data_IF_513996980055
#
_entry.id   IF_513996980055
#
_cell.length_a   1.000
_cell.length_b   1.000
_cell.length_c   1.000
_cell.angle_alpha   90.00
_cell.angle_beta   90.00
_cell.angle_gamma   90.00
#
_symmetry.space_group_name_H-M   'P 1'
#
loop_
_entity.id
_entity.type
_entity.pdbx_description
1 polymer ?
#
# COMPACT_ATOMS: atom_id res chain seq x y z
N UNK A 1 -73.39 -1.85 27.83
CA UNK A 1 -73.93 -1.56 28.97
C UNK A 1 -73.14 -0.75 29.84
N UNK A 2 -72.89 0.57 30.64
CA UNK A 2 -72.71 0.93 31.84
C UNK A 2 -70.99 1.01 32.42
N UNK A 3 -70.44 2.79 31.90
CA UNK A 3 -70.91 3.29 32.55
C UNK A 3 -70.06 3.01 33.81
N UNK A 4 -68.52 3.70 34.04
CA UNK A 4 -68.79 4.24 35.40
C UNK A 4 -67.14 5.47 35.36
N UNK A 5 -67.43 6.98 35.73
CA UNK A 5 -66.66 7.88 35.79
C UNK A 5 -66.21 7.73 37.20
N UNK A 6 -65.00 8.28 37.62
CA UNK A 6 -65.01 8.87 38.71
C UNK A 6 -63.18 9.66 38.68
N UNK A 7 -63.32 10.86 38.41
CA UNK A 7 -62.26 11.88 39.05
C UNK A 7 -62.06 11.85 40.40
N UNK A 8 -60.72 12.33 40.78
CA UNK A 8 -60.65 13.44 41.80
C UNK A 8 -59.31 14.00 41.16
N UNK A 9 -58.89 15.12 42.36
CA UNK A 9 -58.31 15.92 41.72
C UNK A 9 -57.33 16.13 43.20
N UNK A 10 -56.12 16.82 42.48
CA UNK A 10 -55.22 17.99 43.20
C UNK A 10 -54.72 17.74 44.69
N UNK A 11 -53.04 17.95 44.48
CA UNK A 11 -52.32 18.78 45.50
C UNK A 11 -50.91 19.02 45.06
N UNK A 12 -50.60 20.46 44.64
CA UNK A 12 -49.27 20.96 44.37
C UNK A 12 -48.35 20.72 45.80
N UNK A 13 -47.32 20.19 46.05
CA UNK A 13 -46.36 20.98 46.13
C UNK A 13 -45.12 20.87 45.88
N UNK A 14 -44.17 22.24 45.85
CA UNK A 14 -43.50 23.04 45.29
C UNK A 14 -42.56 22.53 46.45
N UNK A 15 -41.48 22.12 46.10
CA UNK A 15 -40.10 22.60 46.93
C UNK A 15 -39.23 22.19 46.18
N UNK A 16 -38.38 23.66 46.51
CA UNK A 16 -37.03 24.12 45.52
C UNK A 16 -36.15 23.62 46.38
N UNK A 17 -35.57 23.01 46.07
CA UNK A 17 -34.04 22.45 46.48
C UNK A 17 -33.00 22.54 45.15
N UNK A 18 -32.34 24.02 45.54
CA UNK A 18 -30.72 23.93 45.13
C UNK A 18 -30.06 22.14 44.84
N UNK A 19 -29.56 22.24 43.73
CA UNK A 19 -28.77 21.15 43.34
C UNK A 19 -27.97 21.32 41.91
N UNK A 20 -26.96 21.66 42.11
CA UNK A 20 -25.82 22.21 41.23
C UNK A 20 -26.23 20.81 39.87
N UNK A 21 -26.23 21.57 38.76
CA UNK A 21 -26.27 20.54 37.36
C UNK A 21 -24.58 20.46 37.62
N UNK A 22 -24.09 19.05 37.42
CA UNK A 22 -23.59 18.32 36.99
C UNK A 22 -23.50 17.70 35.39
N UNK A 23 -23.04 18.54 34.37
CA UNK A 23 -23.25 18.52 33.41
C UNK A 23 -22.11 17.45 33.31
N UNK A 24 -22.93 16.31 32.66
CA UNK A 24 -22.19 15.11 32.14
C UNK A 24 -21.75 15.78 30.86
N UNK A 25 -20.39 15.81 30.88
CA UNK A 25 -19.51 15.33 29.69
C UNK A 25 -19.51 14.02 29.38
N UNK A 26 -20.62 13.91 27.92
CA UNK A 26 -20.03 12.95 27.32
C UNK A 26 -19.18 13.06 26.24
N UNK A 27 -18.01 12.24 27.01
CA UNK A 27 -16.43 12.41 25.85
C UNK A 27 -17.12 11.64 24.85
N UNK A 28 -18.07 11.76 23.54
CA UNK A 28 -18.34 11.37 22.33
C UNK A 28 -16.78 11.14 22.27
N UNK A 29 -16.32 9.85 22.40
CA UNK A 29 -15.00 8.74 21.91
C UNK A 29 -14.97 8.38 20.77
N UNK A 30 -15.22 9.83 19.16
CA UNK A 30 -15.23 9.29 18.40
C UNK A 30 -13.32 9.13 18.11
N UNK A 31 -13.62 7.64 18.16
CA UNK A 31 -12.38 7.23 17.61
C UNK A 31 -12.40 6.86 15.96
N UNK A 32 -11.31 8.09 15.56
CA UNK A 32 -11.28 8.48 13.76
C UNK A 32 -10.61 7.15 13.63
N UNK A 33 -11.55 6.06 12.64
CA UNK A 33 -11.40 5.37 12.12
C UNK A 33 -10.79 5.56 11.26
N UNK A 34 -8.89 5.06 11.56
CA UNK A 34 -7.96 5.65 10.69
C UNK A 34 -7.90 5.09 9.36
N UNK A 35 -8.50 5.93 9.12
CA UNK A 35 -8.44 5.58 7.07
C UNK A 35 -7.43 4.86 6.67
N UNK A 36 -7.23 4.03 6.35
CA UNK A 36 -6.37 3.19 5.72
C UNK A 36 -5.72 3.33 4.66
N UNK A 37 -4.46 4.41 4.44
CA UNK A 37 -4.16 5.20 2.95
C UNK A 37 -3.38 3.26 2.46
N UNK A 38 -3.36 3.59 0.81
CA UNK A 38 -2.67 2.74 0.31
C UNK A 38 -1.88 3.66 -0.38
N UNK A 39 -0.52 2.86 -1.06
CA UNK A 39 0.68 3.44 -1.69
C UNK A 39 0.99 2.69 -3.25
N UNK A 40 0.94 3.11 -4.01
CA UNK A 40 1.21 2.21 -5.02
C UNK A 40 3.01 2.49 -5.45
N UNK A 41 4.06 2.21 -5.05
CA UNK A 41 5.00 2.77 -5.73
C UNK A 41 5.30 1.66 -6.63
N UNK A 42 6.35 2.18 -8.20
CA UNK A 42 6.73 1.67 -9.03
C UNK A 42 8.20 2.08 -9.39
N UNK A 43 8.87 0.79 -10.01
CA UNK A 43 10.26 1.13 -10.71
C UNK A 43 10.09 1.10 -12.11
N UNK A 44 10.16 1.26 -13.55
CA UNK A 44 9.95 1.90 -14.64
C UNK A 44 10.88 2.20 -15.42
N UNK A 45 11.69 1.28 -16.13
CA UNK A 45 12.96 1.94 -16.69
C UNK A 45 12.42 1.99 -18.69
N UNK A 46 11.11 1.29 -18.60
CA UNK A 46 10.66 1.54 -19.99
C UNK A 46 9.17 2.55 -20.21
N UNK A 47 8.54 2.61 -19.23
CA UNK A 47 7.40 2.87 -19.07
C UNK A 47 6.41 1.99 -19.00
N UNK A 48 6.35 0.68 -19.33
CA UNK A 48 5.44 -0.37 -19.05
C UNK A 48 5.36 -0.90 -17.70
N UNK A 49 6.01 -0.64 -16.55
CA UNK A 49 5.52 -0.95 -15.16
C UNK A 49 4.60 0.32 -15.00
N UNK A 50 5.07 1.54 -15.31
CA UNK A 50 4.37 2.87 -15.02
C UNK A 50 3.01 2.95 -15.88
N UNK A 51 2.90 2.23 -16.49
CA UNK A 51 1.48 1.86 -16.76
C UNK A 51 0.46 1.20 -16.29
N UNK A 52 0.93 0.14 -15.81
CA UNK A 52 0.59 -0.74 -14.70
C UNK A 52 0.63 -0.52 -13.67
N UNK A 53 1.14 0.05 -12.75
CA UNK A 53 0.80 0.99 -11.81
C UNK A 53 -0.17 1.93 -11.74
N UNK A 54 -0.48 2.51 -13.09
CA UNK A 54 -1.14 3.59 -13.10
C UNK A 54 -2.55 2.92 -12.97
N UNK A 55 -3.02 1.94 -13.52
CA UNK A 55 -3.84 1.16 -13.55
C UNK A 55 -4.25 0.26 -12.18
N UNK A 56 -3.25 -0.20 -11.77
CA UNK A 56 -3.69 -0.79 -10.31
C UNK A 56 -3.80 0.47 -9.11
N UNK A 57 -3.27 1.51 -9.04
CA UNK A 57 -3.32 3.27 -8.51
C UNK A 57 -4.87 3.38 -8.44
N UNK A 58 -5.33 3.49 -9.72
CA UNK A 58 -6.71 3.82 -10.27
C UNK A 58 -7.67 2.62 -9.58
N UNK A 59 -7.76 1.73 -9.58
CA UNK A 59 -8.49 0.94 -8.97
C UNK A 59 -8.21 -0.11 -7.41
N UNK A 60 -7.05 0.60 -6.95
CA UNK A 60 -6.46 0.44 -5.49
C UNK A 60 -7.31 2.01 -4.54
N UNK A 61 -7.84 3.00 -5.48
CA UNK A 61 -7.39 4.44 -4.94
C UNK A 61 -6.24 4.93 -4.31
N UNK A 62 -4.94 3.92 -4.17
CA UNK A 62 -3.70 4.73 -4.19
C UNK A 62 -3.10 5.77 -4.33
N UNK A 63 -2.02 6.20 -3.69
CA UNK A 63 -1.39 7.02 -4.15
C UNK A 63 0.13 6.61 -5.29
N UNK A 64 0.30 7.31 -6.01
CA UNK A 64 0.92 7.09 -7.00
C UNK A 64 2.32 7.46 -6.79
N UNK A 65 3.54 6.68 -6.32
CA UNK A 65 4.76 7.16 -6.19
C UNK A 65 5.70 6.44 -7.53
N UNK A 66 6.66 7.24 -7.72
CA UNK A 66 7.60 6.54 -8.65
C UNK A 66 9.16 6.30 -8.05
N UNK A 67 9.43 5.05 -8.09
CA UNK A 67 10.85 4.88 -7.49
C UNK A 67 11.83 5.59 -8.36
N UNK A 68 12.43 6.67 -8.47
CA UNK A 68 13.21 6.98 -9.53
C UNK A 68 15.00 6.64 -9.48
N UNK A 69 15.48 6.02 -10.41
CA UNK A 69 16.69 6.13 -9.89
C UNK A 69 17.42 7.98 -9.98
N UNK A 70 18.71 8.13 -9.27
CA UNK A 70 19.08 8.73 -9.89
C UNK A 70 20.09 9.42 -10.48
N UNK A 71 20.53 8.09 -11.40
CA UNK A 71 20.96 8.04 -12.66
C UNK A 71 20.14 7.08 -13.77
N UNK A 72 19.38 7.91 -14.87
CA UNK A 72 18.22 7.03 -15.61
C UNK A 72 19.23 6.02 -16.09
N UNK A 73 18.42 5.10 -16.68
CA UNK A 73 18.84 3.99 -17.59
C UNK A 73 18.75 4.12 -19.21
N UNK A 74 19.71 4.34 -19.33
CA UNK A 74 19.98 3.84 -20.94
C UNK A 74 19.88 2.79 -21.75
N UNK A 75 19.09 3.13 -22.86
CA UNK A 75 18.86 1.55 -23.55
C UNK A 75 19.95 0.39 -23.55
N UNK A 76 21.17 1.04 -23.96
CA UNK A 76 22.66 0.30 -23.61
C UNK A 76 22.22 -0.27 -22.02
N UNK A 77 22.44 0.57 -21.24
CA UNK A 77 22.30 0.48 -19.38
C UNK A 77 21.53 -1.13 -19.33
N UNK A 78 19.96 -0.73 -20.28
CA UNK A 78 19.21 -2.27 -20.17
C UNK A 78 19.11 -3.43 -21.13
N UNK A 79 20.39 -2.93 -22.12
CA UNK A 79 21.14 -4.41 -22.74
C UNK A 79 21.09 -5.69 -22.06
N UNK A 80 20.09 -6.71 -21.68
CA UNK A 80 20.50 -7.79 -20.50
C UNK A 80 21.24 -9.13 -21.81
N UNK A 81 21.66 -8.85 -23.27
CA UNK A 81 22.33 -9.71 -23.51
C UNK A 81 23.58 -9.11 -23.61
N UNK A 82 24.27 -7.78 -22.73
CA UNK A 82 25.62 -7.28 -22.81
C UNK A 82 26.31 -7.36 -21.28
N UNK A 83 27.30 -8.48 -21.04
CA UNK A 83 27.49 -8.97 -19.73
C UNK A 83 27.95 -7.53 -18.87
N UNK A 84 28.05 -6.63 -19.36
CA UNK A 84 28.89 -5.13 -18.99
C UNK A 84 27.53 -4.36 -19.03
N UNK A 85 26.58 -4.21 -19.25
CA UNK A 85 25.42 -3.81 -19.10
C UNK A 85 25.29 -3.17 -17.65
N UNK A 86 24.93 -2.40 -17.57
CA UNK A 86 24.34 -1.41 -15.96
C UNK A 86 22.74 -2.51 -15.57
N UNK A 87 22.43 -3.21 -16.11
CA UNK A 87 21.23 -4.00 -15.17
C UNK A 87 21.89 -5.09 -15.28
N UNK A 88 23.06 -5.51 -16.42
CA UNK A 88 23.64 -7.18 -16.08
C UNK A 88 24.44 -7.15 -15.10
N UNK A 89 25.62 -5.71 -15.14
CA UNK A 89 26.06 -5.98 -13.56
C UNK A 89 25.50 -5.49 -12.28
N UNK A 90 24.31 -4.86 -12.24
CA UNK A 90 23.72 -4.65 -10.90
C UNK A 90 22.81 -6.42 -10.42
N UNK A 91 22.12 -7.21 -11.44
CA UNK A 91 21.67 -8.11 -11.11
C UNK A 91 22.72 -9.17 -10.65
N UNK A 92 24.21 -8.86 -11.15
CA UNK A 92 25.31 -9.92 -11.12
C UNK A 92 25.35 -9.58 -9.36
N UNK A 93 25.26 -8.97 -8.87
CA UNK A 93 25.89 -8.55 -7.49
C UNK A 93 24.36 -8.00 -6.77
N UNK A 94 23.92 -9.26 -5.93
CA UNK A 94 22.99 -9.25 -5.03
C UNK A 94 22.94 -8.05 -3.86
N UNK A 95 24.24 -7.90 -3.66
CA UNK A 95 24.73 -6.58 -2.89
C UNK A 95 24.34 -5.11 -3.39
N UNK A 96 24.33 -5.17 -5.29
CA UNK A 96 23.95 -3.52 -5.96
C UNK A 96 22.85 -3.15 -4.76
N UNK A 97 23.25 -1.24 -4.55
CA UNK A 97 22.20 -0.80 -4.82
C UNK A 97 22.18 0.91 -5.34
N UNK A 98 21.21 0.49 -6.58
CA UNK A 98 21.26 2.10 -7.64
C UNK A 98 20.83 3.17 -6.76
N UNK A 99 21.28 3.89 -6.68
CA UNK A 99 20.85 4.87 -5.91
C UNK A 99 19.51 5.87 -6.48
N UNK A 100 18.86 6.53 -5.59
CA UNK A 100 17.59 6.47 -5.71
C UNK A 100 17.22 8.07 -5.31
N UNK A 101 16.30 8.64 -5.92
CA UNK A 101 15.69 10.01 -5.63
C UNK A 101 14.76 9.71 -4.31
N UNK A 102 15.28 10.41 -2.92
CA UNK A 102 14.10 9.99 -1.75
C UNK A 102 13.16 11.13 -1.56
N UNK A 103 12.15 11.76 -2.16
CA UNK A 103 11.06 12.13 -2.17
C UNK A 103 9.97 12.11 -2.11
N UNK A 104 9.83 10.61 -1.57
CA UNK A 104 8.56 10.06 -0.82
C UNK A 104 8.53 10.46 0.71
N UNK A 105 7.58 11.42 1.17
CA UNK A 105 6.94 11.92 2.33
C UNK A 105 6.06 10.92 2.38
N UNK A 106 5.88 11.49 4.30
CA UNK A 106 4.86 10.30 5.20
C UNK A 106 4.31 8.94 4.86
N UNK A 107 5.24 8.25 4.68
CA UNK A 107 5.28 6.92 4.20
C UNK A 107 4.64 5.81 5.37
N UNK A 108 4.92 6.77 6.86
CA UNK A 108 3.94 6.18 7.77
C UNK A 108 2.48 6.42 8.27
N UNK A 109 2.33 6.99 6.87
CA UNK A 109 0.54 7.25 6.54
C UNK A 109 -0.56 6.15 6.16
N UNK A 110 0.85 5.13 5.58
CA UNK A 110 0.82 4.36 4.75
C UNK A 110 0.88 3.03 5.10
N UNK A 111 -0.94 2.19 5.27
CA UNK A 111 -0.68 0.43 5.86
C UNK A 111 -0.80 -0.54 4.92
N UNK A 112 -0.89 0.09 3.13
CA UNK A 112 -0.64 -1.10 2.65
C UNK A 112 0.29 -0.55 1.44
N UNK A 113 1.25 -1.20 0.62
CA UNK A 113 1.87 -0.36 -0.32
C UNK A 113 2.27 -1.49 -1.45
N UNK A 114 1.78 -1.26 -2.61
CA UNK A 114 2.02 -1.67 -3.53
C UNK A 114 3.21 -1.31 -3.97
N UNK A 115 4.39 -2.52 -4.59
CA UNK A 115 5.40 -2.15 -5.01
C UNK A 115 5.44 -2.83 -6.39
N UNK A 116 5.82 -2.35 -8.05
CA UNK A 116 5.64 -2.52 -9.06
C UNK A 116 7.79 -2.30 -9.66
N UNK A 117 7.65 -3.21 -10.15
CA UNK A 117 8.62 -3.48 -10.79
C UNK A 117 8.45 -4.04 -12.73
N UNK A 118 9.31 -3.91 -13.33
CA UNK A 118 9.87 -4.90 -14.58
C UNK A 118 10.34 -6.37 -13.96
N UNK A 119 10.49 -7.46 -14.24
CA UNK A 119 11.06 -9.16 -13.37
C UNK A 119 12.52 -8.56 -13.99
N UNK A 120 13.42 -8.89 -13.57
CA UNK A 120 14.95 -8.82 -14.50
C UNK A 120 15.26 -10.18 -13.74
N UNK A 121 16.34 -10.87 -14.35
CA UNK A 121 16.81 -12.71 -14.11
C UNK A 121 15.76 -13.20 -13.19
N UNK A 122 14.42 -13.53 -13.60
CA UNK A 122 13.10 -13.74 -12.60
C UNK A 122 13.15 -13.25 -11.11
N UNK A 123 13.71 -12.08 -10.96
CA UNK A 123 13.69 -11.47 -9.65
C UNK A 123 13.21 -10.01 -9.69
N UNK A 124 13.23 -8.93 -8.61
CA UNK A 124 13.00 -7.94 -8.81
C UNK A 124 14.90 -7.44 -9.03
N UNK A 125 14.60 -6.07 -9.80
CA UNK A 125 15.51 -5.19 -9.81
C UNK A 125 16.26 -5.21 -8.65
N UNK A 126 17.49 -4.75 -8.24
CA UNK A 126 18.33 -4.39 -7.67
C UNK A 126 17.69 -2.83 -6.55
N UNK A 127 17.51 -1.85 -7.43
CA UNK A 127 16.58 -1.14 -7.20
C UNK A 127 15.38 -1.10 -6.15
N UNK A 128 15.03 -2.47 -5.96
CA UNK A 128 13.75 -2.42 -5.11
C UNK A 128 14.35 -2.38 -3.64
N UNK A 129 15.27 -3.30 -3.19
CA UNK A 129 16.31 -3.60 -2.20
C UNK A 129 16.34 -2.37 -1.71
N UNK A 130 17.00 -1.32 -2.49
CA UNK A 130 17.56 0.33 -2.42
C UNK A 130 16.11 1.35 -1.74
N UNK A 131 14.77 1.00 -2.52
CA UNK A 131 13.58 1.76 -1.54
C UNK A 131 13.30 1.14 -0.55
N UNK A 132 13.17 -0.60 0.12
CA UNK A 132 12.93 -0.95 1.07
C UNK A 132 13.99 -0.66 2.33
N UNK A 133 14.83 -0.72 1.70
CA UNK A 133 15.99 -0.19 2.94
C UNK A 133 16.28 1.39 3.07
N UNK A 134 15.30 1.80 2.18
CA UNK A 134 15.65 3.61 2.37
C UNK A 134 14.37 4.30 3.37
N UNK A 135 13.31 3.26 3.47
CA UNK A 135 12.03 3.98 4.40
C UNK A 135 11.83 2.71 5.18
N UNK A 136 10.95 3.33 6.14
CA UNK A 136 10.38 2.12 7.26
C UNK A 136 9.08 1.51 6.79
N UNK A 137 9.45 -0.12 6.50
CA UNK A 137 7.72 -0.47 5.98
C UNK A 137 7.70 -1.77 7.02
N UNK A 138 7.97 -1.73 8.26
CA UNK A 138 8.18 -2.21 9.50
C UNK A 138 6.17 -2.42 9.55
N UNK A 139 6.13 -3.61 10.07
CA UNK A 139 4.45 -4.09 9.94
C UNK A 139 3.63 -3.56 8.85
N UNK A 140 4.05 -2.94 7.86
CA UNK A 140 3.36 -2.32 6.29
C UNK A 140 2.65 -4.03 5.74
N UNK A 141 1.89 -3.68 5.19
CA UNK A 141 1.63 -4.73 4.47
C UNK A 141 2.19 -4.68 2.84
N UNK A 142 2.70 -5.25 2.56
CA UNK A 142 3.98 -5.14 1.00
C UNK A 142 3.25 -6.39 -0.03
N UNK A 143 3.00 -5.43 -1.31
CA UNK A 143 2.47 -6.65 -2.25
C UNK A 143 3.39 -6.47 -3.53
N UNK A 144 3.82 -7.20 -4.14
CA UNK A 144 4.39 -7.21 -5.26
C UNK A 144 3.36 -6.99 -6.65
N UNK A 145 3.62 -6.73 -7.45
CA UNK A 145 3.10 -6.27 -9.00
C UNK A 145 4.20 -6.01 -9.99
N UNK A 146 4.13 -7.17 -11.16
CA UNK A 146 5.47 -6.59 -11.85
C UNK A 146 5.09 -7.18 -13.53
N UNK A 147 5.39 -6.44 -14.36
CA UNK A 147 5.71 -7.05 -15.85
C UNK A 147 6.82 -8.10 -16.15
N UNK A 148 6.17 -8.73 -17.12
CA UNK A 148 7.44 -9.51 -17.53
C UNK A 148 7.11 -10.63 -18.92
N UNK A 149 8.76 -10.72 -19.55
CA UNK A 149 8.40 -10.82 -21.17
C UNK A 149 7.93 -12.82 -20.48
N UNK A 150 8.11 -13.34 -19.46
CA UNK A 150 8.08 -14.90 -19.36
C UNK A 150 8.17 -15.26 -18.08
N UNK A 151 8.27 -14.32 -16.99
CA UNK A 151 9.12 -14.63 -15.58
C UNK A 151 7.03 -14.69 -14.65
N UNK A 152 7.29 -15.28 -14.08
CA UNK A 152 6.49 -15.53 -12.29
C UNK A 152 7.20 -14.53 -11.58
N UNK A 153 6.22 -14.27 -10.56
CA UNK A 153 6.67 -13.34 -9.67
C UNK A 153 7.14 -14.01 -8.19
N UNK A 154 7.04 -15.60 -8.92
CA UNK A 154 7.33 -16.46 -7.47
C UNK A 154 9.17 -16.40 -6.71
N UNK A 155 9.97 -16.24 -7.42
CA UNK A 155 11.36 -15.99 -7.25
C UNK A 155 11.29 -15.12 -6.36
N UNK A 156 10.76 -13.76 -6.58
CA UNK A 156 10.72 -12.24 -6.22
C UNK A 156 10.31 -12.55 -4.79
N UNK A 157 9.02 -13.05 -4.47
CA UNK A 157 8.05 -13.13 -3.63
C UNK A 157 9.10 -13.68 -2.81
N UNK A 158 9.50 -14.78 -2.76
CA UNK A 158 10.68 -15.47 -1.80
C UNK A 158 11.44 -15.39 -1.29
N UNK A 159 12.40 -15.06 -2.45
CA UNK A 159 13.63 -13.28 -2.22
C UNK A 159 13.26 -12.62 -0.90
N UNK A 160 12.94 -11.70 -1.18
CA UNK A 160 12.32 -10.90 -0.39
C UNK A 160 11.56 -11.01 1.11
N UNK A 161 10.70 -11.80 0.69
CA UNK A 161 9.92 -12.33 2.12
C UNK A 161 11.39 -13.13 3.45
N UNK A 162 12.20 -13.49 2.29
CA UNK A 162 13.62 -14.29 3.27
C UNK A 162 14.12 -13.01 3.54
N UNK A 163 14.21 -11.63 2.80
CA UNK A 163 15.37 -10.89 3.36
C UNK A 163 14.98 -9.66 3.89
N UNK A 164 13.91 -9.72 4.44
CA UNK A 164 12.68 -8.49 5.22
C UNK A 164 11.78 -9.30 5.50
N UNK A 165 12.03 -9.93 6.78
CA UNK A 165 11.06 -10.95 7.61
C UNK A 165 9.95 -9.63 8.47
N UNK A 166 10.43 -8.40 8.42
CA UNK A 166 9.78 -7.80 9.54
C UNK A 166 8.44 -7.19 8.93
N UNK A 167 8.44 -7.29 7.51
CA UNK A 167 7.73 -6.59 6.13
C UNK A 167 6.43 -8.21 6.45
N UNK A 168 5.13 -7.59 6.25
CA UNK A 168 4.01 -8.37 5.89
C UNK A 168 3.50 -8.55 4.78
N UNK A 169 4.31 -9.34 3.83
CA UNK A 169 4.14 -9.84 3.01
C UNK A 169 3.18 -10.39 2.07
N UNK A 170 2.07 -9.81 1.45
CA UNK A 170 1.16 -10.69 0.49
C UNK A 170 1.92 -10.83 -0.44
N UNK A 171 1.06 -11.70 -1.71
CA UNK A 171 1.48 -12.95 -2.42
C UNK A 171 1.33 -11.97 -3.50
N UNK A 172 2.69 -11.48 -4.46
CA UNK A 172 2.37 -10.56 -5.79
C UNK A 172 1.93 -11.66 -7.05
N UNK A 173 2.15 -11.04 -7.40
CA UNK A 173 1.41 -11.65 -9.26
C UNK A 173 1.84 -10.05 -9.99
N UNK A 174 2.64 -11.31 -11.20
CA UNK A 174 2.76 -10.62 -12.47
C UNK A 174 1.28 -10.24 -13.30
N UNK A 175 1.22 -9.40 -14.01
CA UNK A 175 -0.02 -8.41 -14.46
C UNK A 175 -0.11 -8.14 -15.81
N UNK A 176 0.60 -8.86 -16.30
CA UNK A 176 0.96 -8.48 -18.33
C UNK A 176 -0.44 -8.62 -19.02
N UNK A 177 -0.94 -7.15 -18.91
CA UNK A 177 -2.10 -7.66 -20.40
C UNK A 177 -3.10 -7.64 -19.32
N UNK A 178 -3.18 -7.29 -18.26
CA UNK A 178 -4.53 -7.49 -17.16
C UNK A 178 -5.31 -6.39 -17.39
N UNK A 179 -6.54 -6.48 -17.66
CA UNK A 179 -7.61 -5.84 -17.52
C UNK A 179 -7.82 -4.97 -16.30
N UNK A 180 -8.25 -4.14 -16.05
CA UNK A 180 -9.01 -3.16 -14.66
C UNK A 180 -9.73 -4.16 -14.10
N UNK A 181 -10.60 -5.51 -14.32
CA UNK A 181 -11.04 -6.03 -13.72
C UNK A 181 -10.31 -7.01 -13.46
N UNK A 182 -9.42 -7.43 -14.01
CA UNK A 182 -8.47 -8.82 -13.67
C UNK A 182 -7.74 -8.11 -12.11
N UNK A 183 -7.40 -6.86 -12.76
CA UNK A 183 -6.93 -6.05 -11.23
C UNK A 183 -7.35 -6.05 -10.07
N UNK A 184 -8.54 -5.34 -10.15
CA UNK A 184 -9.29 -5.55 -9.13
C UNK A 184 -9.87 -7.16 -8.65
N UNK A 185 -10.28 -7.66 -9.46
CA UNK A 185 -10.24 -9.17 -8.93
C UNK A 185 -8.95 -9.70 -7.90
N UNK A 186 -7.34 -9.16 -8.65
CA UNK A 186 -6.73 -9.90 -8.16
C UNK A 186 -6.32 -8.85 -6.00
N UNK A 187 -6.63 -8.15 -6.61
CA UNK A 187 -6.35 -6.50 -5.22
C UNK A 187 -7.60 -7.26 -4.07
N UNK A 188 -8.58 -7.46 -4.20
CA UNK A 188 -9.54 -8.01 -3.99
C UNK A 188 -9.36 -9.55 -2.83
N UNK A 189 -8.87 -10.20 -3.74
CA UNK A 189 -8.46 -11.64 -3.43
C UNK A 189 -6.78 -11.60 -1.90
N UNK A 190 -6.71 -10.53 -1.70
CA UNK A 190 -5.38 -9.45 -0.78
C UNK A 190 -5.74 -9.08 0.63
N UNK A 191 -6.98 -9.32 0.65
CA UNK A 191 -8.07 -8.39 1.82
C UNK A 191 -8.42 -10.02 2.54
#
# INVERSE_FOLDING_TARGET
MKRFILSIAAMAMVIASCGQNKKTEQTENTQEEKQMKTLVAYFSATGTTKALAEKVAAVTGGDLYEIKPEVIYTPEDLDWTVKKSRSSVEMADKASRPAIVKDLEGIDEYDTIYVGFPIWWYTAPTIINTFLETYNFNGKNVVFFGTSGGSTMDKANAEFKAAYPEINWKDGKVLNRSTDEDIKTWVESLK
#
